data_IF_009890073883
#
_entry.id   IF_009890073883
#
_cell.length_a   1.000
_cell.length_b   1.000
_cell.length_c   1.000
_cell.angle_alpha   90.00
_cell.angle_beta   90.00
_cell.angle_gamma   90.00
#
_symmetry.space_group_name_H-M   'P 1'
#
loop_
_entity.id
_entity.type
_entity.pdbx_description
1 polymer ?
#
# COMPACT_ATOMS: atom_id res chain seq x y z
N UNK A 1 -33.00 -15.09 3.84
CA UNK A 1 -31.76 -14.79 3.81
C UNK A 1 -30.88 -13.80 3.03
N UNK A 2 -30.36 -13.11 3.14
CA UNK A 2 -29.90 -12.51 2.44
C UNK A 2 -28.33 -13.18 1.94
N UNK A 3 -28.14 -13.41 0.84
CA UNK A 3 -26.91 -13.84 0.78
C UNK A 3 -25.22 -12.81 0.53
N UNK A 4 -24.88 -12.67 1.51
CA UNK A 4 -23.80 -12.08 1.84
C UNK A 4 -22.75 -12.04 0.50
N UNK A 5 -23.17 -10.79 -0.33
CA UNK A 5 -22.17 -10.55 -1.58
C UNK A 5 -20.41 -10.48 -0.93
N UNK A 6 -20.12 -11.51 -1.70
CA UNK A 6 -18.62 -11.64 -1.44
C UNK A 6 -17.67 -10.29 -1.76
N UNK A 7 -17.48 -9.62 -0.95
CA UNK A 7 -16.86 -8.29 -1.79
C UNK A 7 -14.80 -8.82 -2.52
N UNK A 8 -15.03 -8.44 -3.11
CA UNK A 8 -14.13 -8.69 -3.97
C UNK A 8 -12.31 -8.16 -3.40
N UNK A 9 -11.74 -8.92 -2.87
CA UNK A 9 -10.31 -8.45 -2.23
C UNK A 9 -9.75 -6.89 -3.18
N UNK A 10 -9.42 -5.92 -2.49
CA UNK A 10 -8.67 -4.99 -3.18
C UNK A 10 -7.67 -4.56 -2.44
N UNK A 11 -6.99 -3.43 -2.74
CA UNK A 11 -5.54 -2.98 -2.16
C UNK A 11 -6.32 -1.99 -1.12
N UNK A 12 -6.94 -1.74 -1.43
CA UNK A 12 -7.38 -0.52 -0.07
C UNK A 12 -8.15 -1.23 1.11
N UNK A 13 -8.91 -2.50 0.92
CA UNK A 13 -9.06 -3.54 1.92
C UNK A 13 -7.61 -4.18 2.74
N UNK A 14 -6.97 -4.56 2.08
CA UNK A 14 -5.43 -4.82 2.45
C UNK A 14 -5.06 -3.50 2.94
N UNK A 15 -4.87 -2.61 2.82
CA UNK A 15 -4.45 -1.05 3.92
C UNK A 15 -5.27 -1.10 5.33
N UNK A 16 -6.93 -0.81 4.77
CA UNK A 16 -7.65 -1.19 5.87
C UNK A 16 -7.33 -2.08 7.46
N UNK A 17 -7.07 -3.35 6.46
CA UNK A 17 -6.54 -4.56 7.37
C UNK A 17 -5.65 -3.89 8.16
N UNK A 18 -4.19 -3.83 7.44
CA UNK A 18 -3.04 -3.89 8.00
C UNK A 18 -2.94 -2.32 8.69
N UNK A 19 -3.60 -1.42 8.61
CA UNK A 19 -3.50 0.05 9.45
C UNK A 19 -4.31 -0.36 10.64
N UNK A 20 -5.23 -0.97 10.95
CA UNK A 20 -5.85 -1.28 12.13
C UNK A 20 -4.73 -2.17 13.05
N UNK A 21 -3.74 -2.88 12.31
CA UNK A 21 -2.69 -3.41 13.94
C UNK A 21 -1.62 -2.45 13.97
N UNK A 22 -1.63 -1.26 13.71
CA UNK A 22 -0.39 -0.14 14.04
C UNK A 22 -0.70 -0.10 15.20
N UNK A 23 0.46 -0.29 15.89
CA UNK A 23 0.38 -0.17 17.56
C UNK A 23 0.68 -1.89 17.87
N UNK A 24 0.39 -2.40 17.88
CA UNK A 24 0.48 -4.09 17.89
C UNK A 24 1.90 -4.28 18.40
N UNK A 25 2.02 -5.00 19.74
CA UNK A 25 3.41 -5.36 19.59
C UNK A 25 3.54 -6.86 20.19
N UNK A 26 4.54 -7.23 19.86
CA UNK A 26 5.43 -8.49 20.38
C UNK A 26 5.02 -8.87 21.30
N UNK A 27 4.90 -10.32 21.68
CA UNK A 27 5.31 -10.48 23.37
C UNK A 27 6.55 -11.62 23.01
N UNK A 28 7.07 -11.27 24.11
CA UNK A 28 8.99 -12.10 24.28
C UNK A 28 9.62 -12.38 22.73
N UNK A 29 10.47 -13.48 22.24
CA UNK A 29 10.97 -13.82 21.03
C UNK A 29 9.98 -13.44 20.14
N UNK A 30 9.50 -13.12 18.78
CA UNK A 30 8.59 -13.24 17.97
C UNK A 30 7.21 -14.04 18.38
N UNK A 31 6.97 -13.97 19.15
CA UNK A 31 5.26 -14.28 19.62
C UNK A 31 4.33 -13.53 19.63
N UNK A 32 3.54 -13.59 18.04
CA UNK A 32 2.50 -13.01 17.99
C UNK A 32 1.31 -13.79 17.42
N UNK A 33 0.16 -13.09 17.24
CA UNK A 33 -1.11 -13.70 16.32
C UNK A 33 -1.01 -13.86 14.84
N UNK A 34 -0.25 -13.50 14.45
CA UNK A 34 0.43 -14.07 12.99
C UNK A 34 0.88 -14.85 12.98
N UNK A 35 2.21 -15.06 13.53
CA UNK A 35 2.60 -16.80 13.64
C UNK A 35 1.93 -17.54 14.40
N UNK A 36 0.89 -17.27 15.04
CA UNK A 36 0.18 -18.39 15.19
C UNK A 36 -0.73 -18.95 14.43
N UNK A 37 -1.31 -17.89 13.32
CA UNK A 37 -2.11 -17.87 12.40
C UNK A 37 -1.05 -19.07 11.28
N UNK A 38 -0.24 -18.27 11.31
CA UNK A 38 0.64 -19.00 10.47
C UNK A 38 1.34 -20.38 10.63
N UNK A 39 1.53 -20.74 11.68
CA UNK A 39 1.81 -22.11 12.09
C UNK A 39 2.95 -22.29 12.07
N UNK A 40 3.38 -23.88 12.12
CA UNK A 40 5.15 -24.42 11.99
C UNK A 40 5.52 -24.09 10.61
N UNK A 41 6.91 -23.97 10.35
CA UNK A 41 7.56 -23.67 9.71
C UNK A 41 8.56 -24.84 9.89
N UNK A 42 9.66 -25.68 8.88
CA UNK A 42 10.79 -26.08 9.45
C UNK A 42 12.02 -25.33 9.82
N UNK A 43 12.76 -25.49 10.63
CA UNK A 43 14.11 -25.77 11.60
C UNK A 43 13.31 -24.12 12.71
N UNK A 44 11.89 -24.47 12.96
CA UNK A 44 11.77 -23.51 14.13
C UNK A 44 10.74 -24.93 15.25
N UNK A 45 11.08 -25.16 16.09
CA UNK A 45 10.24 -25.93 16.80
C UNK A 45 8.92 -25.95 17.37
N UNK A 46 8.25 -24.77 17.26
CA UNK A 46 7.07 -24.36 17.88
C UNK A 46 6.10 -23.48 17.13
N UNK A 47 5.01 -23.71 16.28
CA UNK A 47 3.86 -23.45 15.61
C UNK A 47 3.98 -21.84 16.46
N UNK A 48 4.02 -21.05 15.48
CA UNK A 48 3.99 -19.76 15.95
C UNK A 48 4.80 -18.99 17.44
N UNK A 49 6.35 -19.44 17.12
CA UNK A 49 7.11 -18.96 18.07
C UNK A 49 8.60 -19.41 17.20
N UNK A 50 9.26 -18.14 17.83
CA UNK A 50 11.10 -17.48 16.89
C UNK A 50 11.06 -17.47 15.96
N UNK A 51 10.26 -17.52 15.22
CA UNK A 51 10.64 -16.92 13.61
C UNK A 51 10.41 -15.45 13.52
N UNK A 52 10.86 -14.79 12.61
CA UNK A 52 10.73 -13.36 12.19
C UNK A 52 9.34 -13.56 11.41
N UNK A 53 9.09 -12.18 11.73
CA UNK A 53 7.23 -12.43 11.39
C UNK A 53 6.67 -11.40 10.27
N UNK A 54 7.36 -10.51 9.74
CA UNK A 54 7.32 -9.48 8.71
C UNK A 54 6.17 -9.94 7.45
N UNK A 55 6.60 -11.19 7.23
CA UNK A 55 6.22 -11.91 6.00
C UNK A 55 4.80 -12.80 6.57
N UNK A 56 5.18 -13.38 7.84
CA UNK A 56 3.86 -13.90 7.87
C UNK A 56 2.72 -12.85 8.52
N UNK A 57 3.39 -11.57 8.81
CA UNK A 57 2.34 -10.28 9.10
C UNK A 57 1.37 -10.49 7.56
N UNK A 58 2.20 -9.81 6.94
CA UNK A 58 1.90 -9.96 5.02
C UNK A 58 0.94 -11.31 5.23
N UNK A 59 1.25 -12.21 4.68
CA UNK A 59 0.02 -13.22 4.53
C UNK A 59 -1.00 -13.09 5.80
N UNK A 60 -0.67 -12.79 6.45
CA UNK A 60 -2.19 -12.73 7.82
C UNK A 60 -3.13 -11.77 7.06
N UNK A 61 -2.53 -10.53 6.61
CA UNK A 61 -3.26 -9.42 5.99
C UNK A 61 -3.93 -9.77 4.75
N UNK A 62 -3.70 -10.50 4.32
CA UNK A 62 -3.56 -10.89 3.04
C UNK A 62 -5.43 -12.13 2.71
N UNK A 63 -5.03 -13.15 3.86
CA UNK A 63 -5.83 -14.00 3.90
C UNK A 63 -6.95 -13.20 4.86
N UNK A 64 -6.78 -11.97 5.37
CA UNK A 64 -7.99 -11.34 5.92
C UNK A 64 -8.85 -10.62 5.15
N UNK A 65 -8.49 -10.50 3.65
CA UNK A 65 -9.13 -9.91 2.74
C UNK A 65 -9.97 -10.98 1.61
N UNK A 66 -9.60 -12.63 2.01
CA UNK A 66 -9.62 -13.36 1.38
C UNK A 66 -8.96 -13.55 -0.04
N UNK A 67 -8.20 -13.53 0.10
CA UNK A 67 -6.87 -13.76 -1.04
C UNK A 67 -6.42 -15.19 -0.83
N UNK A 68 -6.26 -16.02 -1.96
CA UNK A 68 -5.63 -17.39 -2.11
C UNK A 68 -4.64 -17.74 -1.58
N UNK A 69 -3.66 -18.58 -0.71
CA UNK A 69 -2.18 -18.28 -0.63
C UNK A 69 -1.82 -19.13 -1.75
N UNK A 70 -0.75 -18.95 -2.29
CA UNK A 70 0.09 -19.92 -3.21
C UNK A 70 -0.76 -19.69 -4.59
N UNK A 71 -1.85 -18.64 -4.66
CA UNK A 71 -2.38 -18.42 -5.85
C UNK A 71 -2.52 -16.81 -6.24
N UNK A 72 -2.80 -16.03 -5.43
CA UNK A 72 -2.67 -14.79 -5.16
C UNK A 72 -1.80 -14.04 -4.57
N UNK A 73 -0.94 -14.37 -3.51
CA UNK A 73 0.00 -14.34 -2.90
C UNK A 73 0.84 -15.20 -2.14
N UNK A 74 2.19 -15.42 -2.39
CA UNK A 74 2.94 -16.33 -1.27
C UNK A 74 3.01 -16.46 0.31
N UNK A 75 2.46 -17.72 0.03
CA UNK A 75 2.23 -17.94 1.47
C UNK A 75 3.52 -18.22 2.33
N UNK A 76 4.51 -17.92 3.00
CA UNK A 76 5.87 -18.20 3.51
C UNK A 76 6.05 -16.49 4.68
N UNK A 77 6.65 -17.27 5.28
CA UNK A 77 7.84 -16.95 6.35
C UNK A 77 9.38 -16.04 5.99
N UNK A 78 9.09 -16.41 5.19
CA UNK A 78 10.30 -16.05 4.53
C UNK A 78 10.57 -15.08 3.39
N UNK A 79 11.47 -13.56 3.49
CA UNK A 79 11.46 -12.55 2.49
C UNK A 79 11.45 -13.09 0.94
N UNK A 80 13.25 -13.66 0.87
CA UNK A 80 13.79 -14.03 0.20
C UNK A 80 13.01 -15.44 -0.88
N UNK A 81 12.06 -16.40 0.29
CA UNK A 81 10.87 -17.07 -0.98
C UNK A 81 9.63 -16.38 -1.57
N UNK A 82 9.41 -15.21 -0.94
CA UNK A 82 8.16 -14.11 -1.43
C UNK A 82 8.80 -13.64 -2.56
N UNK A 83 9.93 -13.11 -2.78
CA UNK A 83 10.64 -12.16 -3.88
C UNK A 83 10.77 -12.85 -5.04
N UNK A 84 11.38 -14.45 -4.97
CA UNK A 84 10.87 -15.61 -6.13
C UNK A 84 9.88 -16.07 -6.40
N UNK A 85 8.80 -16.08 -5.34
CA UNK A 85 8.22 -16.35 -5.72
C UNK A 85 6.83 -15.71 -7.03
N UNK A 86 6.92 -14.46 -6.41
CA UNK A 86 6.74 -13.26 -6.98
C UNK A 86 7.13 -12.69 -8.91
N UNK A 87 8.57 -13.18 -8.23
CA UNK A 87 9.20 -13.04 -9.71
C UNK A 87 9.10 -14.38 -10.57
N UNK A 88 8.71 -15.53 -10.47
CA UNK A 88 8.52 -16.77 -11.15
C UNK A 88 7.14 -16.46 -11.31
N UNK A 89 5.88 -15.62 -10.82
CA UNK A 89 4.95 -15.93 -11.14
C UNK A 89 4.71 -14.05 -12.56
N UNK A 90 5.64 -13.62 -12.85
CA UNK A 90 5.47 -12.31 -13.27
C UNK A 90 4.33 -11.31 -12.48
N UNK A 91 5.29 -10.98 -11.65
CA UNK A 91 4.21 -10.17 -10.24
C UNK A 91 5.56 -9.40 -9.65
N UNK A 92 6.54 -9.17 -10.23
CA UNK A 92 7.30 -8.41 -9.34
C UNK A 92 7.70 -6.83 -10.13
N UNK A 93 7.64 -5.84 -9.67
CA UNK A 93 7.90 -4.86 -10.10
C UNK A 93 8.45 -4.06 -9.94
N UNK A 94 9.32 -3.04 -9.89
CA UNK A 94 10.25 -1.73 -9.79
C UNK A 94 9.80 -0.35 -9.26
N UNK A 95 8.21 -0.20 -9.93
CA UNK A 95 7.61 0.93 -9.50
C UNK A 95 6.32 0.42 -8.49
N UNK A 96 6.41 1.37 -7.51
CA UNK A 96 5.54 0.87 -6.63
C UNK A 96 3.14 0.92 -7.41
N UNK A 97 2.65 0.06 -6.32
CA UNK A 97 1.33 0.43 -6.37
C UNK A 97 0.88 -0.09 -5.17
N UNK A 98 -0.37 0.80 -4.24
CA UNK A 98 -0.99 0.51 -3.48
C UNK A 98 -1.07 -1.15 -3.31
N UNK A 99 -1.31 -1.66 -2.41
CA UNK A 99 -1.39 -3.13 -2.24
C UNK A 99 -0.02 -4.06 -2.26
N UNK A 100 0.35 -3.50 -2.89
CA UNK A 100 2.32 -3.82 -2.95
C UNK A 100 2.99 -4.40 -1.65
N UNK A 101 3.70 -5.58 -1.95
CA UNK A 101 4.63 -6.24 -0.65
C UNK A 101 5.82 -5.40 -1.47
N UNK A 102 6.37 -4.24 -0.44
CA UNK A 102 7.52 -3.99 -0.85
C UNK A 102 8.87 -4.62 -0.26
N UNK A 103 9.75 -5.09 -0.80
CA UNK A 103 10.71 -5.65 -0.11
C UNK A 103 12.02 -5.07 0.11
N UNK A 104 13.20 -4.94 1.28
CA UNK A 104 13.96 -4.16 1.48
C UNK A 104 15.35 -5.43 1.46
N UNK A 105 16.00 -4.43 1.62
CA UNK A 105 17.47 -5.22 1.98
C UNK A 105 18.41 -6.22 0.84
N UNK A 106 19.35 -6.39 0.45
CA UNK A 106 20.03 -7.42 -0.64
C UNK A 106 18.73 -8.27 -1.53
N UNK A 107 18.53 -8.14 -2.50
CA UNK A 107 17.79 -8.80 -3.01
C UNK A 107 16.54 -8.94 -2.82
N UNK A 108 16.24 -8.12 -1.57
CA UNK A 108 15.25 -8.44 -1.24
C UNK A 108 14.30 -9.03 -0.03
N UNK A 109 15.75 -10.06 0.71
CA UNK A 109 15.67 -10.83 1.40
C UNK A 109 15.45 -10.37 2.81
N UNK A 110 15.63 -8.95 3.01
CA UNK A 110 16.20 -8.17 4.79
C UNK A 110 14.53 -8.53 5.43
N UNK A 111 13.21 -7.69 4.53
CA UNK A 111 11.76 -7.32 5.25
C UNK A 111 10.86 -7.01 3.72
N UNK A 112 10.20 -7.22 4.38
CA UNK A 112 8.72 -7.00 3.63
C UNK A 112 7.73 -5.93 4.49
N UNK A 113 6.99 -4.98 3.79
CA UNK A 113 6.07 -4.54 4.31
C UNK A 113 4.69 -3.76 3.08
N UNK A 114 3.42 -3.91 3.97
CA UNK A 114 2.72 -3.08 2.69
C UNK A 114 2.41 -1.79 2.37
N UNK A 115 2.53 -1.56 0.51
CA UNK A 115 2.37 -0.20 0.49
C UNK A 115 0.78 -0.03 0.57
N UNK A 116 0.32 1.08 2.02
CA UNK A 116 -0.89 1.31 1.71
C UNK A 116 -0.86 3.09 1.10
N UNK A 117 0.28 3.51 0.28
CA UNK A 117 0.25 4.74 -0.19
C UNK A 117 0.90 5.07 -1.15
N UNK A 118 0.97 5.40 -2.01
CA UNK A 118 1.92 6.01 -3.17
C UNK A 118 1.67 7.08 -3.64
N UNK A 119 2.66 7.99 -3.58
CA UNK A 119 2.97 9.54 -4.12
C UNK A 119 4.20 9.48 -5.25
N UNK A 120 4.30 10.51 -5.62
CA UNK A 120 5.71 10.55 -6.75
C UNK A 120 6.65 10.50 -5.97
N UNK A 121 6.60 10.78 -5.21
CA UNK A 121 8.63 10.83 -4.63
C UNK A 121 8.32 9.88 -2.76
N UNK A 122 7.23 9.63 -2.70
CA UNK A 122 7.13 8.39 -1.32
C UNK A 122 6.60 7.46 -1.46
N UNK A 123 6.73 6.58 -0.86
CA UNK A 123 5.33 5.70 0.10
C UNK A 123 5.18 5.65 1.31
N UNK A 124 3.89 5.41 1.69
CA UNK A 124 4.18 4.51 2.91
C UNK A 124 3.71 3.21 3.03
N UNK A 125 3.77 3.05 3.93
CA UNK A 125 4.42 1.72 4.15
C UNK A 125 3.31 1.11 5.72
N UNK A 126 2.98 -0.15 6.04
CA UNK A 126 2.69 -0.82 7.15
C UNK A 126 3.36 -2.00 7.15
N UNK A 127 4.36 -2.08 7.96
CA UNK A 127 4.91 -3.32 8.04
C UNK A 127 4.74 -3.56 9.40
N UNK A 128 5.03 -5.47 10.13
CA UNK A 128 5.02 -6.11 11.40
C UNK A 128 6.61 -6.31 11.21
N UNK A 129 6.67 -7.01 12.73
CA UNK A 129 8.25 -6.81 12.82
C UNK A 129 9.30 -6.52 12.48
N UNK A 130 9.24 -4.86 12.45
CA UNK A 130 9.75 -3.60 12.53
C UNK A 130 9.47 -2.83 13.47
N UNK A 131 10.70 -1.64 13.30
CA UNK A 131 10.34 -0.70 14.39
C UNK A 131 9.88 0.39 13.22
N UNK A 132 9.92 2.00 13.86
CA UNK A 132 8.84 2.90 13.18
C UNK A 132 10.17 3.98 12.45
N UNK A 133 10.71 3.43 11.89
CA UNK A 133 11.86 4.25 11.09
C UNK A 133 12.73 3.23 9.91
N UNK A 134 13.15 3.60 8.97
CA UNK A 134 14.02 2.71 8.24
C UNK A 134 15.45 3.70 8.46
N UNK A 135 15.92 4.13 9.25
CA UNK A 135 16.98 4.83 9.88
C UNK A 135 17.62 4.43 10.87
N UNK A 136 17.31 3.27 11.22
CA UNK A 136 17.85 2.19 12.18
C UNK A 136 17.44 0.96 11.84
N UNK A 137 17.06 0.14 12.82
CA UNK A 137 16.89 -1.44 12.65
C UNK A 137 15.54 -1.62 12.04
N UNK A 138 14.74 -1.70 11.08
CA UNK A 138 13.95 -1.62 10.02
C UNK A 138 13.45 -3.21 9.99
N UNK A 139 14.30 -4.05 10.55
CA UNK A 139 13.77 -5.23 10.07
C UNK A 139 13.81 -6.08 11.97
N UNK A 140 12.86 -7.29 12.50
CA UNK A 140 13.17 -7.78 13.34
C UNK A 140 13.26 -6.84 14.51
N UNK A 141 11.94 -5.49 14.66
CA UNK A 141 11.47 -4.98 15.45
C UNK A 141 10.61 -5.51 15.98
N UNK A 142 10.02 -4.74 17.43
CA UNK A 142 9.24 -5.53 18.41
C UNK A 142 7.28 -5.53 17.89
N UNK A 143 7.09 -4.70 16.62
CA UNK A 143 5.25 -4.59 16.66
C UNK A 143 5.42 -3.98 15.01
N UNK A 144 4.35 -3.95 15.26
CA UNK A 144 3.24 -2.93 14.21
C UNK A 144 3.26 -1.38 13.17
N UNK A 145 3.61 -0.90 12.45
CA UNK A 145 4.69 0.81 12.30
C UNK A 145 3.92 0.63 10.67
N UNK A 146 3.78 2.52 11.10
CA UNK A 146 3.66 2.77 9.59
C UNK A 146 4.82 3.77 9.14
N UNK A 147 5.36 3.54 8.26
CA UNK A 147 6.50 4.37 7.68
C UNK A 147 6.26 5.46 6.58
N UNK A 148 6.35 6.26 6.03
CA UNK A 148 6.69 7.06 4.71
C UNK A 148 8.25 7.39 4.34
N UNK A 149 8.63 6.64 3.48
CA UNK A 149 9.71 5.97 2.87
C UNK A 149 10.28 6.51 0.88
N UNK A 150 10.99 7.09 0.85
CA UNK A 150 11.26 7.71 -0.37
C UNK A 150 11.41 6.33 -1.31
N UNK A 151 10.46 6.68 -2.15
CA UNK A 151 10.74 6.03 -3.63
C UNK A 151 12.00 5.25 -4.05
N UNK A 152 12.86 6.55 -3.61
CA UNK A 152 14.35 6.20 -4.74
C UNK A 152 15.45 5.56 -3.39
N UNK A 153 14.59 5.27 -1.85
CA UNK A 153 15.67 4.29 -0.98
C UNK A 153 16.37 3.45 -1.50
N UNK A 154 17.31 3.66 -1.68
CA UNK A 154 18.22 2.46 -1.75
C UNK A 154 18.26 1.00 -1.10
N UNK A 155 17.54 1.12 -0.09
CA UNK A 155 17.02 -0.49 0.60
C UNK A 155 15.85 -0.82 0.04
N UNK A 156 15.15 -0.28 -1.21
CA UNK A 156 13.91 -1.25 -1.67
C UNK A 156 14.31 -1.84 -2.55
N UNK A 157 14.53 -3.21 -2.77
CA UNK A 157 14.71 -3.98 -3.58
C UNK A 157 13.77 -4.09 -5.22
N UNK A 158 12.83 -4.26 -4.06
CA UNK A 158 11.60 -4.22 -5.70
C UNK A 158 10.34 -4.15 -5.04
N UNK A 159 8.81 -4.55 -5.71
CA UNK A 159 7.65 -4.63 -4.83
C UNK A 159 6.83 -6.09 -5.58
N UNK A 160 6.55 -7.00 -4.81
CA UNK A 160 5.69 -7.84 -5.03
C UNK A 160 4.48 -7.94 -5.17
N UNK A 161 3.25 -7.85 -6.14
CA UNK A 161 2.22 -7.45 -6.39
C UNK A 161 0.80 -8.88 -6.45
N UNK A 162 0.30 -8.84 -5.02
CA UNK A 162 -0.54 -10.01 -5.16
C UNK A 162 -1.61 -9.99 -6.24
N UNK A 163 -2.22 -10.75 -6.65
CA UNK A 163 -3.20 -10.85 -7.34
C UNK A 163 -4.79 -10.17 -7.07
N UNK A 164 -5.32 -8.85 -6.83
CA UNK A 164 -6.15 -8.92 -6.66
C UNK A 164 -7.49 -9.24 -7.63
N UNK A 165 -8.64 -9.66 -7.20
CA UNK A 165 -9.77 -9.86 -8.52
C UNK A 165 -10.16 -8.40 -8.62
N UNK A 166 -9.94 -8.54 -10.08
CA UNK A 166 -10.40 -6.88 -11.20
C UNK A 166 -11.49 -6.71 -10.03
N UNK A 167 -11.13 -5.15 -9.72
CA UNK A 167 -12.06 -4.09 -9.26
C UNK A 167 -13.57 -4.67 -9.18
N UNK A 168 -13.84 -4.66 -7.94
CA UNK A 168 -15.71 -3.98 -7.97
C UNK A 168 -15.81 -3.67 -9.19
N UNK A 169 -16.86 -3.53 -9.63
CA UNK A 169 -17.30 -3.12 -10.44
C UNK A 169 -17.85 -1.78 -10.05
N UNK A 170 -17.49 -0.22 -10.66
CA UNK A 170 -17.35 0.94 -10.09
C UNK A 170 -18.48 0.94 -9.47
N UNK A 171 -18.47 1.48 -8.12
CA UNK A 171 -20.03 1.57 -7.16
C UNK A 171 -20.58 2.45 -8.30
N UNK A 172 -21.89 1.95 -8.17
CA UNK A 172 -22.73 3.09 -9.02
C UNK A 172 -22.99 4.37 -8.33
N UNK A 173 -22.21 5.64 -9.63
CA UNK A 173 -22.29 6.32 -8.73
C UNK A 173 -21.02 6.82 -8.73
N UNK A 174 -19.86 6.68 -8.68
CA UNK A 174 -18.19 6.84 -8.20
C UNK A 174 -17.59 6.94 -9.35
N UNK A 175 -16.77 7.83 -9.94
CA UNK A 175 -15.85 8.00 -10.69
C UNK A 175 -14.59 7.12 -10.64
N UNK A 176 -14.13 6.38 -11.73
CA UNK A 176 -12.89 5.37 -11.16
C UNK A 176 -12.01 6.08 -11.20
N UNK A 177 -11.06 5.79 -10.46
CA UNK A 177 -9.49 6.55 -10.67
C UNK A 177 -8.94 5.95 -11.61
N UNK A 178 -8.11 6.93 -12.66
CA UNK A 178 -7.52 7.48 -13.63
C UNK A 178 -6.27 5.98 -13.85
N UNK A 179 -5.83 5.70 -12.16
CA UNK A 179 -4.59 4.87 -12.78
C UNK A 179 -3.15 5.23 -12.83
N UNK A 180 -3.31 6.92 -12.94
CA UNK A 180 -1.98 7.33 -12.70
C UNK A 180 -2.13 8.59 -11.82
N UNK A 181 -1.10 8.70 -10.76
CA UNK A 181 -0.80 9.74 -10.12
C UNK A 181 -0.60 11.53 -10.69
N UNK A 182 -1.39 12.13 -10.38
CA UNK A 182 -1.75 13.55 -11.38
C UNK A 182 -1.01 14.25 -10.08
N UNK A 183 0.09 15.39 -10.74
CA UNK A 183 1.17 16.10 -9.98
C UNK A 183 2.16 17.21 -10.91
N UNK A 184 1.60 18.39 -10.45
CA UNK A 184 3.24 18.73 -10.22
C UNK A 184 4.40 18.52 -11.30
N UNK A 185 5.16 18.17 -12.65
CA UNK A 185 5.97 17.98 -12.80
C UNK A 185 6.64 18.91 -13.80
N UNK A 186 8.15 18.26 -14.65
CA UNK A 186 7.90 19.28 -15.87
C UNK A 186 8.63 17.58 -16.92
N UNK A 187 7.67 17.87 -17.77
CA UNK A 187 6.65 18.59 -18.92
C UNK A 187 6.00 18.60 -17.65
N UNK A 188 4.83 19.17 -17.71
CA UNK A 188 3.33 19.34 -17.11
C UNK A 188 2.82 18.50 -17.01
N UNK A 189 2.23 17.78 -16.13
CA UNK A 189 0.94 16.45 -16.11
C UNK A 189 -0.25 16.67 -17.00
N UNK A 190 -0.61 16.49 -17.58
CA UNK A 190 -1.93 17.11 -19.09
C UNK A 190 -2.76 15.83 -18.97
N UNK A 191 -3.88 15.88 -19.14
CA UNK A 191 -5.12 15.50 -19.77
C UNK A 191 -6.03 15.79 -19.15
N UNK A 192 -7.17 14.70 -19.85
CA UNK A 192 -8.95 15.21 -19.34
C UNK A 192 -9.08 14.88 -17.90
N UNK A 193 -8.22 13.40 -17.27
CA UNK A 193 -8.08 13.02 -15.85
C UNK A 193 -7.86 14.66 -14.81
N UNK A 194 -6.95 15.61 -15.38
CA UNK A 194 -6.10 16.73 -14.80
C UNK A 194 -7.76 17.73 -15.30
N UNK A 195 -8.24 17.95 -16.32
CA UNK A 195 -9.26 18.03 -16.32
C UNK A 195 -10.55 18.53 -15.28
N UNK A 196 -10.86 16.72 -15.23
CA UNK A 196 -11.79 16.34 -14.32
C UNK A 196 -11.29 16.86 -12.47
N UNK A 197 -10.43 16.96 -12.58
CA UNK A 197 -10.01 17.46 -11.21
C UNK A 197 -9.99 19.19 -10.91
N UNK A 198 -9.66 19.37 -11.80
CA UNK A 198 -9.79 21.28 -11.88
C UNK A 198 -11.40 21.38 -12.01
N UNK A 199 -11.89 21.28 -12.62
CA UNK A 199 -13.61 21.18 -12.84
C UNK A 199 -14.16 21.11 -11.37
N UNK A 200 -13.92 19.88 -10.95
CA UNK A 200 -14.26 19.18 -9.36
C UNK A 200 -13.88 20.39 -8.03
N UNK A 201 -12.33 21.11 -7.90
CA UNK A 201 -11.69 21.83 -7.51
C UNK A 201 -12.87 23.19 -7.70
N UNK A 202 -13.13 23.68 -8.72
CA UNK A 202 -13.97 24.85 -9.37
C UNK A 202 -15.09 24.83 -8.74
N UNK A 203 -16.00 23.54 -8.95
CA UNK A 203 -17.23 22.82 -8.06
C UNK A 203 -16.96 23.41 -6.94
N UNK A 204 -15.84 22.98 -5.91
CA UNK A 204 -15.64 23.23 -4.55
C UNK A 204 -15.02 24.52 -4.40
N UNK A 205 -15.30 25.90 -5.02
CA UNK A 205 -14.66 26.93 -4.88
C UNK A 205 -13.48 27.02 -5.08
N UNK A 206 -12.55 26.98 -5.48
CA UNK A 206 -11.55 26.97 -6.20
C UNK A 206 -11.43 27.45 -7.50
N UNK A 207 -10.55 29.02 -7.77
CA UNK A 207 -10.98 29.56 -8.83
C UNK A 207 -9.50 28.99 -9.39
N UNK A 208 -9.45 28.39 -10.43
CA UNK A 208 -8.45 27.76 -11.95
C UNK A 208 -8.71 27.48 -12.67
N UNK A 209 -7.96 27.87 -13.81
CA UNK A 209 -8.20 26.96 -15.35
C UNK A 209 -8.21 26.02 -15.63
N UNK A 210 -9.45 25.45 -15.93
CA UNK A 210 -9.63 24.18 -16.74
C UNK A 210 -8.96 23.96 -18.20
N UNK A 211 -7.65 24.15 -17.82
CA UNK A 211 -6.80 23.47 -19.22
C UNK A 211 -6.23 22.61 -19.20
N UNK A 212 -6.66 21.76 -18.60
CA UNK A 212 -5.76 20.18 -18.38
C UNK A 212 -4.23 20.03 -18.49
N UNK A 213 -3.35 21.04 -17.70
CA UNK A 213 -2.30 21.24 -16.96
C UNK A 213 -2.30 21.31 -15.66
N UNK A 214 -1.87 20.24 -15.33
CA UNK A 214 -1.37 20.43 -13.54
C UNK A 214 -0.55 21.42 -13.72
N UNK A 215 -0.87 22.45 -13.65
CA UNK A 215 0.06 23.68 -13.11
C UNK A 215 0.13 24.14 -11.88
N UNK A 216 1.22 24.99 -11.19
CA UNK A 216 1.27 25.42 -9.50
C UNK A 216 -0.04 26.14 -8.68
N UNK A 217 -0.71 26.48 -10.08
CA UNK A 217 -2.12 27.22 -8.88
C UNK A 217 -3.01 25.36 -8.40
N UNK A 218 -2.75 24.83 -9.85
CA UNK A 218 -3.81 23.31 -9.83
C UNK A 218 -3.66 22.67 -8.13
N UNK A 219 -2.23 22.47 -8.37
CA UNK A 219 -1.11 21.89 -7.23
C UNK A 219 -1.77 22.82 -5.96
N UNK A 220 -1.62 24.04 -5.58
CA UNK A 220 -1.60 25.10 -4.51
C UNK A 220 -3.65 24.67 -3.87
N UNK A 221 -4.39 24.13 -4.98
CA UNK A 221 -5.91 23.98 -5.32
C UNK A 221 -5.92 22.64 -4.01
N UNK A 222 -5.16 21.51 -4.92
CA UNK A 222 -5.20 20.44 -4.68
C UNK A 222 -4.67 20.16 -2.96
N UNK A 223 -3.37 20.87 -3.01
CA UNK A 223 -3.08 20.97 -1.58
C UNK A 223 -3.90 21.62 -0.34
N UNK A 224 -4.84 22.86 -0.77
CA UNK A 224 -5.21 23.09 0.66
C UNK A 224 -7.09 22.35 0.46
N UNK A 225 -7.45 21.38 -0.65
CA UNK A 225 -8.36 20.50 -0.57
C UNK A 225 -8.37 19.53 0.02
N UNK A 226 -6.77 19.03 0.40
CA UNK A 226 -6.42 17.77 0.93
C UNK A 226 -6.47 18.20 2.33
N UNK A 227 -5.97 19.43 2.71
CA UNK A 227 -5.98 19.75 4.08
C UNK A 227 -7.10 19.41 4.85
N UNK A 228 -8.14 20.13 3.89
CA UNK A 228 -9.55 20.30 4.71
C UNK A 228 -10.29 19.62 4.64
N UNK A 229 -9.82 17.86 3.70
CA UNK A 229 -10.28 16.70 3.73
C UNK A 229 -9.57 16.03 4.87
N UNK A 230 -8.71 16.63 5.41
CA UNK A 230 -8.01 15.90 6.18
C UNK A 230 -6.99 14.28 5.57
N UNK A 231 -6.41 14.73 4.35
CA UNK A 231 -5.62 13.48 3.92
C UNK A 231 -4.40 14.48 4.20
N UNK A 232 -3.69 13.21 3.47
CA UNK A 232 -1.94 13.79 3.29
C UNK A 232 -2.05 15.02 2.17
N UNK A 233 -1.33 16.27 2.80
CA UNK A 233 -1.27 17.65 1.67
C UNK A 233 -0.09 17.53 0.83
N UNK A 234 0.19 16.35 0.16
CA UNK A 234 1.00 17.01 -0.78
C UNK A 234 0.82 17.48 -2.45
N UNK A 235 -0.14 18.07 -2.37
CA UNK A 235 -0.40 18.23 -4.07
C UNK A 235 -0.48 17.31 -4.72
N UNK A 236 -0.61 16.17 -4.47
CA UNK A 236 -0.61 15.17 -5.76
C UNK A 236 -2.05 14.66 -5.46
N UNK A 237 -2.83 13.93 -7.16
CA UNK A 237 -3.88 13.54 -7.01
C UNK A 237 -3.49 11.68 -7.33
N UNK A 238 -3.48 11.18 -5.98
CA UNK A 238 -3.41 9.72 -5.92
C UNK A 238 -5.06 9.16 -6.08
N UNK A 239 -5.16 7.54 -5.53
CA UNK A 239 -6.24 7.10 -4.77
C UNK A 239 -7.16 8.20 -3.66
N UNK A 240 -6.46 8.41 -2.90
CA UNK A 240 -7.39 8.83 -1.43
C UNK A 240 -7.67 10.35 -2.08
N UNK A 241 -6.99 11.31 -2.68
CA UNK A 241 -7.20 12.39 -3.08
C UNK A 241 -8.82 12.39 -4.02
N UNK A 242 -8.52 11.72 -5.25
CA UNK A 242 -9.26 11.22 -6.17
C UNK A 242 -11.12 10.68 -5.81
N UNK A 243 -10.82 10.26 -4.45
CA UNK A 243 -11.93 9.05 -3.57
C UNK A 243 -12.39 10.69 -3.13
N UNK A 244 -12.04 11.51 -2.60
CA UNK A 244 -12.89 12.98 -2.05
C UNK A 244 -13.32 13.69 -2.67
N UNK A 245 -12.57 14.12 -3.89
CA UNK A 245 -12.88 14.54 -5.26
C UNK A 245 -14.12 14.12 -5.36
N UNK A 246 -14.23 12.98 -5.79
CA UNK A 246 -15.17 12.14 -6.48
C UNK A 246 -15.53 10.91 -5.74
N UNK A 247 -17.05 11.48 -4.41
CA UNK A 247 -17.37 10.89 -3.94
C UNK A 247 -18.59 9.95 -3.99
#
# INVERSE_FOLDING_TARGET
MPKRRALMASPADMARIAKAEIGYRESGSNYTKYNKDFGSIPGYPHAGFGYPWCASFMCWVAKRVGLKPNVDYPRTAGCEVGVAWFKRNGRWHRTPAEGDFVYYGPGGGTHVELVVRVTSTTITTVGGNTSGSLGGQYYNGNGVYQKVISRSNSRIAGYGRPKYSKTSPPVPGKTPYPGRVLKLRSPLTTGSDVKSVQQQLVKLGYELDIDGAYGPHTRAAVVDFQKKSKITADGEVGPDTWGKLFP
#
